data_IF_078308229463
#
_entry.id   IF_078308229463
#
_cell.length_a   1.000
_cell.length_b   1.000
_cell.length_c   1.000
_cell.angle_alpha   90.00
_cell.angle_beta   90.00
_cell.angle_gamma   90.00
#
_symmetry.space_group_name_H-M   'P 1'
#
loop_
_entity.id
_entity.type
_entity.pdbx_description
1 polymer ?
#
# COMPACT_ATOMS: atom_id res chain seq x y z
N UNK A 1 -17.86 -16.02 -10.77
CA UNK A 1 -17.10 -15.54 -11.89
C UNK A 1 -16.18 -13.81 -11.60
N UNK A 2 -17.08 -13.07 -10.95
CA UNK A 2 -16.35 -11.91 -10.04
C UNK A 2 -14.99 -11.84 -9.60
N UNK A 3 -15.06 -13.27 -8.92
CA UNK A 3 -13.97 -13.49 -7.61
C UNK A 3 -12.78 -13.28 -8.63
N UNK A 4 -12.31 -14.32 -9.37
CA UNK A 4 -11.32 -14.84 -9.99
C UNK A 4 -10.83 -13.09 -11.45
N UNK A 5 -11.70 -12.46 -10.96
CA UNK A 5 -11.09 -11.49 -12.06
C UNK A 5 -10.08 -10.38 -10.99
N UNK A 6 -10.85 -10.28 -9.67
CA UNK A 6 -10.34 -9.75 -8.49
C UNK A 6 -8.90 -10.13 -8.53
N UNK A 7 -8.37 -11.81 -8.40
CA UNK A 7 -7.14 -11.73 -8.16
C UNK A 7 -6.23 -12.10 -9.28
N UNK A 8 -6.68 -11.92 -10.35
CA UNK A 8 -5.98 -11.57 -11.90
C UNK A 8 -5.51 -10.01 -11.56
N UNK A 9 -6.23 -9.10 -11.04
CA UNK A 9 -6.42 -7.65 -11.93
C UNK A 9 -5.18 -7.19 -10.14
N UNK A 10 -5.16 -7.75 -9.02
CA UNK A 10 -4.54 -7.72 -8.06
C UNK A 10 -3.04 -7.92 -8.28
N UNK A 11 -2.73 -9.04 -9.43
CA UNK A 11 -1.30 -9.54 -9.42
C UNK A 11 -1.06 -9.00 -10.76
N UNK A 12 -1.35 -8.30 -11.85
CA UNK A 12 -1.11 -7.51 -12.71
C UNK A 12 -0.90 -6.36 -12.18
N UNK A 13 -1.75 -5.37 -11.65
CA UNK A 13 -1.35 -4.61 -11.07
C UNK A 13 0.15 -4.26 -10.09
N UNK A 14 0.27 -5.24 -9.41
CA UNK A 14 1.73 -5.72 -8.75
C UNK A 14 2.98 -5.65 -9.24
N UNK A 15 2.69 -6.07 -10.68
CA UNK A 15 3.42 -6.36 -11.56
C UNK A 15 3.89 -4.64 -12.18
N UNK A 16 2.49 -4.12 -12.33
CA UNK A 16 2.87 -3.17 -12.95
C UNK A 16 3.75 -2.34 -12.16
N UNK A 17 3.40 -2.26 -10.71
CA UNK A 17 4.32 -1.51 -9.40
C UNK A 17 5.56 -1.34 -9.23
N UNK A 18 5.53 -2.66 -9.07
CA UNK A 18 6.79 -2.96 -8.55
C UNK A 18 7.80 -3.70 -10.21
N UNK A 19 7.65 -3.27 -11.34
CA UNK A 19 8.62 -3.30 -12.13
C UNK A 19 9.95 -4.52 -12.41
N UNK A 20 8.95 -5.50 -12.80
CA UNK A 20 9.57 -6.37 -12.45
C UNK A 20 10.15 -7.77 -11.34
N UNK A 21 9.02 -7.67 -10.58
CA UNK A 21 9.42 -8.13 -9.37
C UNK A 21 9.32 -9.82 -9.22
N UNK A 22 10.10 -10.22 -8.86
CA UNK A 22 10.26 -11.94 -8.52
C UNK A 22 9.07 -11.91 -7.56
N UNK A 23 8.38 -12.88 -7.35
CA UNK A 23 7.56 -14.04 -5.81
C UNK A 23 8.12 -13.84 -4.34
N UNK A 24 9.65 -13.72 -4.53
CA UNK A 24 10.36 -13.39 -3.48
C UNK A 24 10.28 -12.15 -2.95
N UNK A 25 10.30 -10.89 -3.62
CA UNK A 25 10.01 -9.48 -3.49
C UNK A 25 9.18 -9.48 -2.56
N UNK A 26 8.10 -9.95 -3.43
CA UNK A 26 6.29 -9.65 -2.93
C UNK A 26 6.64 -10.08 -1.44
N UNK A 27 6.91 -11.85 -1.03
CA UNK A 27 7.30 -12.10 -0.24
C UNK A 27 8.10 -11.78 1.06
N UNK A 28 9.31 -11.13 0.51
CA UNK A 28 10.15 -10.37 1.51
C UNK A 28 9.28 -9.32 1.91
N UNK A 29 8.85 -8.14 0.86
CA UNK A 29 8.45 -6.46 1.47
C UNK A 29 6.68 -6.38 1.57
N UNK A 30 6.37 -8.15 1.93
CA UNK A 30 4.77 -8.14 1.96
C UNK A 30 3.70 -6.96 2.43
N UNK A 31 4.75 -6.23 3.21
CA UNK A 31 3.72 -4.59 4.66
C UNK A 31 4.22 -3.64 3.46
N UNK A 32 4.82 -3.71 2.87
CA UNK A 32 4.82 -2.34 1.72
C UNK A 32 4.01 -2.16 0.41
N UNK A 33 3.44 -3.70 -0.11
CA UNK A 33 2.81 -4.44 -0.95
C UNK A 33 0.80 -4.47 -0.27
N UNK A 34 1.13 -4.27 0.82
CA UNK A 34 -0.17 -3.94 1.17
C UNK A 34 -0.60 -2.79 1.77
N UNK A 35 0.34 -2.05 2.46
CA UNK A 35 -0.02 -0.62 2.21
C UNK A 35 -0.10 0.27 0.47
N UNK A 36 0.70 -0.49 0.24
CA UNK A 36 -0.15 0.18 -1.65
C UNK A 36 -0.76 -0.18 -1.93
N UNK A 37 -1.58 -1.73 -1.77
CA UNK A 37 -2.55 -2.11 -2.27
C UNK A 37 -3.63 -1.42 -1.60
N UNK A 38 -4.01 -1.17 -0.11
CA UNK A 38 -5.05 0.06 0.44
C UNK A 38 -4.97 1.44 -0.20
N UNK A 39 -3.80 1.55 -0.56
CA UNK A 39 -4.36 3.04 -1.51
C UNK A 39 -4.42 2.96 -2.61
N UNK A 40 -4.00 2.02 -3.44
CA UNK A 40 -4.94 1.38 -4.88
C UNK A 40 -6.00 1.11 -4.86
N UNK A 41 -6.76 0.21 -3.48
CA UNK A 41 -7.78 -0.60 -4.00
C UNK A 41 -8.77 0.41 -2.24
N UNK A 42 -9.84 1.04 -2.47
CA UNK A 42 -10.35 1.04 -0.93
C UNK A 42 -11.80 0.62 -0.64
N UNK A 43 -12.23 -0.44 -0.31
CA UNK A 43 -14.05 -0.78 0.19
C UNK A 43 -14.28 -1.77 -1.37
N UNK A 44 -13.15 -1.96 -1.96
CA UNK A 44 -13.10 -3.38 -3.19
C UNK A 44 -13.26 -2.27 -4.54
N UNK A 45 -13.18 -0.97 -4.19
CA UNK A 45 -13.03 -0.50 -5.88
C UNK A 45 -11.94 0.41 -5.99
N UNK A 46 -11.18 0.71 -6.63
CA UNK A 46 -10.11 1.07 -6.79
C UNK A 46 -9.88 2.73 -6.99
N UNK A 47 -9.74 3.26 -6.03
CA UNK A 47 -9.09 4.75 -5.61
C UNK A 47 -8.21 5.42 -6.46
N UNK A 48 -7.27 5.11 -6.50
CA UNK A 48 -6.01 5.82 -7.57
C UNK A 48 -5.34 4.90 -8.11
N UNK A 49 -4.95 5.57 -9.52
CA UNK A 49 -4.37 4.85 -10.64
C UNK A 49 -3.23 5.24 -11.16
N UNK A 50 -3.15 6.58 -10.09
CA UNK A 50 -1.57 7.39 -10.88
C UNK A 50 -0.41 6.64 -9.88
N UNK A 51 0.40 5.86 -10.24
CA UNK A 51 1.80 5.67 -9.29
C UNK A 51 2.28 6.46 -8.60
N UNK A 52 2.59 8.15 -9.18
CA UNK A 52 2.45 9.33 -8.56
C UNK A 52 2.11 9.89 -7.64
N UNK A 53 0.79 9.51 -7.45
CA UNK A 53 -0.39 10.22 -6.32
C UNK A 53 -0.55 9.16 -5.51
N UNK A 54 -0.36 8.13 -5.42
CA UNK A 54 0.07 6.57 -4.48
C UNK A 54 1.44 6.33 -3.63
N UNK A 55 2.58 6.77 -4.91
CA UNK A 55 3.92 7.19 -3.95
C UNK A 55 3.65 8.45 -3.13
N UNK A 56 3.05 9.47 -3.75
CA UNK A 56 2.89 11.09 -2.62
C UNK A 56 2.23 10.46 -1.47
N UNK A 57 0.93 9.94 -1.51
CA UNK A 57 0.18 9.54 -0.58
C UNK A 57 0.72 8.47 0.83
N UNK A 58 1.87 7.95 0.09
CA UNK A 58 1.96 6.52 1.04
C UNK A 58 3.42 7.22 1.97
N UNK A 59 4.24 8.06 1.22
CA UNK A 59 5.07 9.18 1.87
C UNK A 59 4.14 9.86 2.73
N UNK A 60 2.79 10.41 2.58
CA UNK A 60 2.33 11.25 3.34
C UNK A 60 1.82 10.68 4.43
N UNK A 61 1.28 9.17 4.47
CA UNK A 61 0.93 8.01 5.76
C UNK A 61 1.83 7.89 6.15
N UNK A 62 2.91 7.58 6.05
CA UNK A 62 4.29 7.36 6.78
C UNK A 62 4.58 8.31 7.60
N UNK A 63 4.50 9.57 6.96
CA UNK A 63 5.22 10.67 8.19
C UNK A 63 4.09 10.91 8.83
N UNK A 64 2.81 10.47 8.74
CA UNK A 64 1.25 10.55 9.55
C UNK A 64 1.08 9.66 10.76
N UNK A 65 1.79 8.17 10.37
CA UNK A 65 1.98 7.35 11.27
C UNK A 65 3.33 7.76 12.44
N UNK A 66 4.41 8.30 11.69
CA UNK A 66 5.42 8.34 13.01
C UNK A 66 5.17 9.59 13.41
N UNK A 67 4.53 10.83 12.99
CA UNK A 67 4.03 11.88 13.91
C UNK A 67 3.05 11.05 15.08
N UNK A 68 1.93 10.65 14.72
CA UNK A 68 1.13 9.73 15.45
C UNK A 68 1.70 8.96 16.58
N UNK A 69 2.84 8.06 16.49
CA UNK A 69 3.66 7.62 17.64
C UNK A 69 4.37 8.78 18.53
N UNK A 70 4.87 9.01 17.49
CA UNK A 70 5.85 10.44 18.41
C UNK A 70 4.56 10.92 19.08
N UNK A 71 3.54 11.50 19.00
CA UNK A 71 2.34 12.09 19.91
C UNK A 71 1.34 11.19 20.74
N UNK A 72 1.68 9.96 20.81
CA UNK A 72 1.01 8.83 21.74
C UNK A 72 2.25 8.55 22.50
N UNK A 73 3.95 8.42 21.79
CA UNK A 73 5.01 8.75 23.44
C UNK A 73 5.24 9.75 24.18
N UNK A 74 4.40 11.03 23.57
CA UNK A 74 4.96 12.18 24.47
C UNK A 74 3.55 12.27 25.24
N UNK A 75 2.42 12.22 24.95
CA UNK A 75 1.60 11.29 26.11
C UNK A 75 1.26 10.70 27.22
N UNK A 76 2.48 9.29 26.77
CA UNK A 76 2.67 8.76 28.15
C UNK A 76 3.68 8.72 29.05
N UNK A 77 4.36 9.89 28.36
CA UNK A 77 5.56 10.66 29.71
C UNK A 77 5.02 11.65 30.70
N UNK A 78 3.69 11.91 30.75
CA UNK A 78 2.91 13.03 31.40
C UNK A 78 2.30 12.24 32.31
#
# INVERSE_FOLDING_TARGET
MSINLFGIYIVVLLDCIFENVCELDLIYEFEKAYLLLDEYILAGEIQDTSNKEILTSLNGGEEYERQKNLTEILDENF
#
